data_IF_611269393667
#
_entry.id   IF_611269393667
#
_cell.length_a   1.000
_cell.length_b   1.000
_cell.length_c   1.000
_cell.angle_alpha   90.00
_cell.angle_beta   90.00
_cell.angle_gamma   90.00
#
_symmetry.space_group_name_H-M   'P 1'
#
loop_
_entity.id
_entity.type
_entity.pdbx_description
1 polymer ?
#
# COMPACT_ATOMS: atom_id res chain seq x y z
N UNK A 1 7.41 -46.48 -1.43
CA UNK A 1 6.01 -45.43 -1.74
C UNK A 1 5.76 -43.85 -0.89
N UNK A 2 5.88 -42.76 -0.98
CA UNK A 2 6.28 -42.06 0.14
C UNK A 2 4.13 -41.05 -0.06
N UNK A 3 3.56 -41.21 0.91
CA UNK A 3 2.50 -40.24 0.70
C UNK A 3 2.40 -38.65 1.11
N UNK A 4 2.49 -38.38 0.21
CA UNK A 4 2.43 -36.78 -0.01
C UNK A 4 1.24 -36.16 0.91
N UNK A 5 0.48 -35.91 1.67
CA UNK A 5 -0.11 -34.89 2.72
C UNK A 5 -0.38 -33.82 1.73
N UNK A 6 -1.35 -34.03 0.83
CA UNK A 6 -2.23 -32.57 0.08
C UNK A 6 -3.03 -31.67 1.35
N UNK A 7 -2.35 -30.95 1.70
CA UNK A 7 -2.53 -29.74 2.55
C UNK A 7 -3.99 -29.11 1.68
N UNK A 8 -4.94 -29.32 1.76
CA UNK A 8 -6.37 -28.79 1.45
C UNK A 8 -6.42 -27.33 1.71
N UNK A 9 -6.40 -26.87 0.34
CA UNK A 9 -6.30 -25.38 0.45
C UNK A 9 -7.89 -25.75 0.57
N UNK A 10 -8.35 -25.07 1.01
CA UNK A 10 -9.92 -24.36 1.70
C UNK A 10 -10.29 -23.05 1.32
N UNK A 11 -10.42 -22.93 0.17
CA UNK A 11 -10.68 -21.72 -0.62
C UNK A 11 -9.43 -20.83 -1.39
N UNK A 12 -8.99 -21.75 -2.46
CA UNK A 12 -8.76 -20.71 -3.96
C UNK A 12 -9.71 -21.20 -4.84
N UNK A 13 -10.67 -20.50 -5.30
CA UNK A 13 -11.73 -21.23 -6.26
C UNK A 13 -11.42 -20.56 -7.15
N UNK A 14 -11.18 -21.68 -8.04
CA UNK A 14 -11.32 -20.95 -9.77
C UNK A 14 -12.00 -20.02 -10.28
N UNK A 15 -11.33 -18.25 -10.49
CA UNK A 15 -11.57 -17.84 -11.30
C UNK A 15 -11.35 -18.26 -12.88
N UNK A 16 -12.51 -18.34 -13.98
CA UNK A 16 -12.54 -18.84 -14.86
C UNK A 16 -11.84 -17.48 -15.96
N UNK A 17 -10.99 -18.13 -16.96
CA UNK A 17 -10.55 -16.72 -17.65
C UNK A 17 -11.22 -15.52 -18.09
N UNK A 18 -12.76 -16.08 -18.39
CA UNK A 18 -13.96 -14.72 -18.22
C UNK A 18 -13.98 -14.54 -17.21
N UNK A 19 -13.80 -14.58 -15.81
CA UNK A 19 -14.02 -13.78 -14.88
C UNK A 19 -12.80 -12.64 -14.68
N UNK A 20 -11.32 -13.08 -14.92
CA UNK A 20 -10.43 -12.12 -15.11
C UNK A 20 -10.24 -11.58 -15.99
N UNK A 21 -10.92 -11.66 -17.32
CA UNK A 21 -11.32 -11.12 -18.29
C UNK A 21 -12.09 -10.02 -17.66
N UNK A 22 -13.45 -10.04 -17.15
CA UNK A 22 -14.33 -8.88 -16.78
C UNK A 22 -13.37 -8.22 -16.08
N UNK A 23 -12.51 -8.48 -15.15
CA UNK A 23 -12.11 -7.92 -14.26
C UNK A 23 -11.00 -6.84 -14.81
N UNK A 24 -10.49 -7.61 -15.98
CA UNK A 24 -9.54 -6.41 -16.41
C UNK A 24 -9.97 -5.32 -17.45
N UNK A 25 -11.07 -6.04 -18.36
CA UNK A 25 -12.30 -4.77 -18.91
C UNK A 25 -12.81 -3.66 -18.05
N UNK A 26 -13.13 -3.99 -16.51
CA UNK A 26 -13.80 -3.13 -15.76
C UNK A 26 -12.78 -2.41 -15.41
N UNK A 27 -11.77 -2.52 -15.28
CA UNK A 27 -10.33 -1.40 -15.05
C UNK A 27 -10.14 -0.78 -16.48
N UNK A 28 -10.24 -0.83 -17.95
CA UNK A 28 -10.50 -0.25 -19.05
C UNK A 28 -11.71 0.91 -18.95
N UNK A 29 -13.17 0.71 -18.31
CA UNK A 29 -14.15 0.74 -18.75
C UNK A 29 -13.93 2.10 -17.40
N UNK A 30 -14.13 3.18 -17.02
CA UNK A 30 -14.15 4.76 -16.49
C UNK A 30 -15.87 4.42 -15.14
N UNK A 31 -16.72 3.52 -15.45
CA UNK A 31 -17.50 3.88 -14.99
C UNK A 31 -17.81 2.16 -14.27
N UNK A 32 -17.02 1.52 -13.95
CA UNK A 32 -17.30 -0.27 -14.12
C UNK A 32 -17.17 0.39 -12.06
N UNK A 33 -18.18 0.34 -11.62
CA UNK A 33 -17.59 0.08 -10.26
C UNK A 33 -17.26 -1.61 -9.28
N UNK A 34 -15.78 -1.35 -8.96
CA UNK A 34 -15.12 -2.47 -8.54
C UNK A 34 -15.82 -2.84 -7.61
N UNK A 35 -16.21 -4.02 -7.09
CA UNK A 35 -16.69 -4.49 -5.64
C UNK A 35 -15.97 -4.41 -5.03
N UNK A 36 -15.84 -3.75 -3.92
CA UNK A 36 -14.23 -3.84 -3.35
C UNK A 36 -15.00 -5.02 -2.11
N UNK A 37 -14.37 -6.30 -2.69
CA UNK A 37 -14.09 -7.21 -1.37
C UNK A 37 -14.40 -6.98 0.21
N UNK A 38 -15.23 -6.35 0.69
CA UNK A 38 -15.33 -5.96 2.08
C UNK A 38 -14.45 -7.11 2.96
N UNK A 39 -13.42 -6.75 3.57
CA UNK A 39 -13.02 -7.57 4.85
C UNK A 39 -13.30 -7.26 6.07
N UNK A 40 -14.17 -8.28 6.65
CA UNK A 40 -13.98 -8.30 7.55
C UNK A 40 -13.03 -7.56 8.69
N UNK A 41 -13.13 -6.18 9.32
CA UNK A 41 -12.28 -6.03 10.04
C UNK A 41 -12.85 -6.48 11.91
N UNK A 42 -12.05 -7.26 12.07
CA UNK A 42 -12.26 -7.57 12.87
C UNK A 42 -11.52 -6.31 14.10
N UNK A 43 -12.08 -6.20 15.27
CA UNK A 43 -11.83 -5.03 16.21
C UNK A 43 -10.50 -4.53 16.19
N UNK A 44 -9.63 -4.15 14.89
CA UNK A 44 -8.53 -3.65 15.00
C UNK A 44 -8.23 -2.61 16.07
N UNK A 45 -7.84 -2.29 17.01
CA UNK A 45 -7.49 -1.27 17.87
C UNK A 45 -6.57 0.19 16.94
N UNK A 46 -7.57 1.02 17.18
CA UNK A 46 -7.02 2.19 16.22
C UNK A 46 -5.84 3.06 16.57
N UNK A 47 -4.52 2.04 16.93
CA UNK A 47 -3.38 2.97 17.42
C UNK A 47 -3.39 4.22 16.15
N UNK A 48 -3.10 5.36 16.27
CA UNK A 48 -2.60 5.86 14.61
C UNK A 48 -0.83 5.55 15.15
N UNK A 49 -0.49 5.12 13.24
CA UNK A 49 0.44 4.84 13.51
C UNK A 49 1.41 6.30 12.58
N UNK A 50 0.95 7.16 12.20
CA UNK A 50 1.76 7.72 11.85
C UNK A 50 1.88 9.62 13.23
N UNK A 51 3.33 9.74 12.50
CA UNK A 51 3.84 11.19 13.56
C UNK A 51 3.09 12.26 14.16
N UNK A 52 2.42 12.67 14.97
CA UNK A 52 1.85 13.83 15.04
C UNK A 52 1.77 14.30 16.43
N UNK A 53 1.10 15.94 16.63
CA UNK A 53 1.26 16.03 18.07
C UNK A 53 0.60 15.43 18.94
N UNK A 54 -0.54 14.25 18.38
CA UNK A 54 -1.56 13.65 19.78
C UNK A 54 -0.79 12.20 19.62
N UNK A 55 0.26 11.90 18.45
CA UNK A 55 1.21 10.73 18.60
C UNK A 55 2.47 11.23 17.92
N UNK A 56 3.01 11.52 19.02
CA UNK A 56 4.56 11.97 19.29
C UNK A 56 5.61 11.17 18.85
N UNK A 57 5.31 9.90 19.27
CA UNK A 57 5.98 8.28 19.18
C UNK A 57 5.52 7.50 18.00
N UNK A 58 4.70 7.93 17.13
CA UNK A 58 4.22 7.98 15.77
C UNK A 58 5.54 7.78 14.96
N UNK A 59 5.40 7.08 13.38
CA UNK A 59 6.45 7.04 12.65
C UNK A 59 6.39 8.15 11.77
N UNK A 60 7.43 8.89 11.35
CA UNK A 60 7.72 9.80 9.81
C UNK A 60 6.76 9.33 8.97
N UNK A 61 6.14 10.05 8.10
CA UNK A 61 5.27 9.83 6.77
C UNK A 61 6.53 9.28 5.74
N UNK A 62 7.32 9.61 5.84
CA UNK A 62 8.71 9.34 5.07
C UNK A 62 9.40 7.85 5.34
N UNK A 63 9.44 7.94 6.72
CA UNK A 63 9.61 6.38 7.00
C UNK A 63 8.89 5.25 6.78
N UNK A 64 7.38 5.60 7.16
CA UNK A 64 6.30 4.71 6.63
C UNK A 64 6.41 4.01 5.09
N UNK A 65 6.50 5.52 4.20
CA UNK A 65 6.93 5.15 2.94
C UNK A 65 7.57 4.38 2.39
N UNK A 66 8.67 4.37 2.87
CA UNK A 66 10.00 3.81 2.54
C UNK A 66 9.57 2.16 2.57
N UNK A 67 9.39 1.75 4.26
CA UNK A 67 8.69 0.68 4.60
C UNK A 67 7.52 0.08 3.00
N UNK A 68 6.60 0.86 3.13
CA UNK A 68 5.61 0.29 2.46
C UNK A 68 6.15 0.21 0.95
N UNK A 69 6.75 0.73 0.44
CA UNK A 69 7.56 0.40 -0.84
C UNK A 69 9.00 -0.80 -1.06
N UNK A 70 9.54 -1.23 0.11
CA UNK A 70 10.03 -2.14 0.31
C UNK A 70 9.23 -3.53 0.46
N UNK A 71 8.42 -3.63 1.38
CA UNK A 71 6.87 -4.24 1.16
C UNK A 71 6.24 -4.71 -0.22
N UNK A 72 6.25 -3.94 -0.67
CA UNK A 72 5.17 -3.73 -1.51
C UNK A 72 6.26 -4.58 -2.91
N UNK A 73 7.44 -4.26 -3.16
CA UNK A 73 8.54 -4.90 -3.45
C UNK A 73 8.80 -6.46 -3.69
N UNK A 74 9.03 -6.68 -2.02
CA UNK A 74 8.97 -8.05 -1.37
C UNK A 74 7.61 -8.55 -2.28
N UNK A 75 6.40 -8.12 -2.22
CA UNK A 75 5.06 -9.00 -2.50
C UNK A 75 5.53 -9.01 -3.84
N UNK A 76 5.69 -8.28 -4.66
CA UNK A 76 5.91 -8.69 -6.05
C UNK A 76 6.93 -9.99 -6.44
N UNK A 77 7.85 -10.08 -5.20
CA UNK A 77 8.73 -11.45 -5.64
C UNK A 77 7.99 -12.48 -5.92
N UNK A 78 7.31 -12.53 -5.45
CA UNK A 78 6.75 -14.10 -4.81
C UNK A 78 5.61 -13.98 -6.23
N UNK A 79 4.97 -13.14 -6.89
CA UNK A 79 4.08 -13.07 -7.85
C UNK A 79 5.12 -13.22 -9.38
N UNK A 80 6.92 -12.93 -9.12
CA UNK A 80 7.97 -12.57 -10.52
C UNK A 80 7.73 -13.50 -11.58
N UNK A 81 8.03 -15.07 -11.21
CA UNK A 81 7.92 -15.94 -12.45
C UNK A 81 6.40 -16.89 -12.57
N UNK A 82 5.25 -15.89 -11.86
CA UNK A 82 3.45 -16.48 -12.57
C UNK A 82 3.07 -15.60 -13.84
N UNK A 83 2.90 -16.09 -15.25
CA UNK A 83 2.88 -15.84 -16.21
C UNK A 83 1.32 -15.45 -16.07
N UNK A 84 0.65 -15.93 -15.16
CA UNK A 84 -0.89 -15.64 -15.41
C UNK A 84 -1.65 -13.82 -15.28
N UNK A 85 -2.32 -13.90 -16.14
CA UNK A 85 -3.20 -12.55 -16.51
C UNK A 85 -3.33 -11.83 -15.38
N UNK A 86 -3.76 -12.37 -14.14
CA UNK A 86 -3.83 -12.02 -12.65
C UNK A 86 -2.31 -11.40 -12.22
N UNK A 87 -1.20 -12.61 -12.01
CA UNK A 87 -0.36 -12.22 -11.87
C UNK A 87 0.29 -10.91 -12.52
N UNK A 88 0.18 -10.59 -13.63
CA UNK A 88 0.66 -9.35 -14.99
C UNK A 88 -0.51 -8.14 -14.26
N UNK A 89 -1.52 -8.05 -13.64
CA UNK A 89 -2.49 -7.12 -13.81
C UNK A 89 -1.97 -6.71 -12.41
N UNK A 90 -1.50 -7.80 -11.43
CA UNK A 90 -1.01 -7.37 -10.09
C UNK A 90 0.42 -6.73 -9.68
N UNK A 91 1.45 -7.33 -10.67
CA UNK A 91 2.79 -6.30 -11.03
C UNK A 91 2.35 -4.64 -11.49
N UNK A 92 1.46 -4.43 -13.09
CA UNK A 92 0.97 -3.24 -13.31
C UNK A 92 1.05 -2.59 -11.83
N UNK A 93 -0.27 -2.44 -11.46
CA UNK A 93 -1.01 -2.19 -9.77
C UNK A 93 -0.03 -2.01 -8.63
N UNK A 94 0.89 -2.76 -8.78
CA UNK A 94 2.03 -2.75 -7.65
C UNK A 94 3.47 -1.46 -8.55
N UNK A 95 3.46 -1.69 -9.18
CA UNK A 95 4.21 -0.86 -9.59
C UNK A 95 3.75 0.75 -9.71
N UNK A 96 2.47 1.07 -9.94
CA UNK A 96 1.30 2.14 -9.55
C UNK A 96 1.60 2.89 -8.38
N UNK A 97 1.36 1.76 -7.50
CA UNK A 97 1.23 2.16 -6.19
C UNK A 97 2.84 2.54 -5.41
N UNK A 98 3.72 2.07 -5.80
CA UNK A 98 5.09 2.47 -5.94
C UNK A 98 5.50 3.70 -6.15
N UNK A 99 4.83 3.87 -7.55
CA UNK A 99 5.04 5.27 -8.09
C UNK A 99 4.40 6.63 -7.07
N UNK A 100 3.04 6.08 -6.44
CA UNK A 100 2.30 7.28 -6.43
C UNK A 100 3.27 7.25 -4.60
N UNK A 101 3.40 6.49 -4.20
CA UNK A 101 3.93 6.69 -2.61
C UNK A 101 5.42 7.43 -3.19
N UNK A 102 6.19 6.78 -4.25
CA UNK A 102 7.85 7.98 -4.63
C UNK A 102 7.10 9.34 -4.08
N UNK A 103 5.72 10.05 -5.18
CA UNK A 103 4.94 10.85 -5.42
C UNK A 103 5.13 11.27 -4.25
N UNK A 104 4.74 11.14 -3.51
CA UNK A 104 4.32 11.32 -1.77
C UNK A 104 5.22 11.77 -1.01
N UNK A 105 6.16 11.18 -1.20
CA UNK A 105 7.66 10.84 -0.72
C UNK A 105 7.87 12.65 -0.82
N UNK A 106 8.08 12.87 -2.66
CA UNK A 106 8.92 13.90 -2.96
C UNK A 106 7.92 15.03 -2.25
N UNK A 107 6.53 14.74 -2.41
CA UNK A 107 5.83 16.64 -1.61
C UNK A 107 6.29 16.60 -0.56
N UNK A 108 6.36 15.24 0.46
CA UNK A 108 6.51 15.79 1.82
C UNK A 108 7.75 16.34 2.20
N UNK A 109 8.88 15.96 1.37
CA UNK A 109 10.60 16.29 1.55
C UNK A 109 10.46 17.80 0.94
N UNK A 110 9.39 18.26 -0.16
CA UNK A 110 9.70 19.81 -0.49
C UNK A 110 8.96 20.27 0.57
N UNK A 111 7.35 19.86 1.21
CA UNK A 111 7.35 20.51 2.18
C UNK A 111 7.99 20.68 3.46
N UNK A 112 9.25 19.61 3.94
CA UNK A 112 9.77 19.39 5.01
C UNK A 112 10.87 20.85 4.47
N UNK A 113 11.44 20.53 3.35
CA UNK A 113 12.70 21.79 3.20
C UNK A 113 12.02 23.35 3.44
N UNK A 114 11.02 23.29 2.83
CA UNK A 114 10.45 25.08 3.18
C UNK A 114 9.91 25.16 4.63
N UNK A 115 9.46 23.80 4.86
CA UNK A 115 9.06 24.11 6.74
C UNK A 115 10.81 24.42 7.35
N UNK A 116 11.97 23.89 6.88
CA UNK A 116 13.24 23.99 7.70
C UNK A 116 13.60 25.50 7.19
N UNK A 117 13.25 26.33 6.03
CA UNK A 117 13.59 27.07 5.96
C UNK A 117 13.24 28.54 6.66
N UNK A 118 11.58 28.28 7.19
CA UNK A 118 10.98 28.92 8.22
C UNK A 118 12.10 28.90 9.61
N UNK A 119 11.86 27.80 9.92
CA UNK A 119 12.81 27.73 11.51
C UNK A 119 13.30 26.22 11.40
N UNK A 120 14.03 25.57 12.17
CA UNK A 120 14.61 24.50 12.47
C UNK A 120 13.50 23.52 13.62
N UNK A 121 13.79 22.13 12.37
CA UNK A 121 12.46 21.24 13.49
C UNK A 121 13.00 21.43 15.07
N UNK A 122 11.30 21.54 15.67
CA UNK A 122 11.61 21.33 17.00
C UNK A 122 10.64 19.87 17.69
N UNK A 123 10.52 19.02 16.51
CA UNK A 123 10.29 17.96 16.90
C UNK A 123 8.05 18.25 17.35
N UNK A 124 7.60 16.51 16.94
CA UNK A 124 6.01 17.03 17.31
C UNK A 124 5.38 17.87 18.31
N UNK A 125 6.04 18.08 19.62
CA UNK A 125 5.57 18.59 20.48
C UNK A 125 6.04 19.75 20.58
N UNK A 126 6.74 20.31 19.86
CA UNK A 126 7.59 21.71 19.38
C UNK A 126 6.56 23.17 19.12
N UNK A 127 6.95 24.19 19.23
CA UNK A 127 6.29 25.32 18.52
C UNK A 127 5.92 25.04 17.16
N UNK A 128 4.64 25.13 16.71
CA UNK A 128 4.70 25.12 15.14
C UNK A 128 5.40 25.98 14.45
N UNK A 129 5.81 25.46 13.21
CA UNK A 129 6.50 26.45 11.91
C UNK A 129 5.75 27.51 11.34
N UNK A 130 4.62 26.88 10.90
CA UNK A 130 3.61 27.42 10.42
C UNK A 130 2.08 27.10 10.97
N UNK A 131 1.13 28.01 10.75
CA UNK A 131 -0.10 27.97 11.81
C UNK A 131 -0.20 28.66 13.53
N UNK A 132 -0.64 28.41 13.74
CA UNK A 132 -1.02 29.07 15.54
C UNK A 132 -1.83 27.60 16.79
#
# INVERSE_FOLDING_TARGET
>A
MATFFLVTPTNVGHETLGDIEKIIQAKVDPMAQLTHVTRKTGAMGTTPILMSRTNPDGIPLEDIIDQLIAEMNEKQEYIERDKSLAAQSLKLNSRQIIDLLIRIKRINNESRNLLEAISPDQGPVGKPRVGN
#
